data_IF_273617636771
#
_entry.id   IF_273617636771
#
_cell.length_a   1.000
_cell.length_b   1.000
_cell.length_c   1.000
_cell.angle_alpha   90.00
_cell.angle_beta   90.00
_cell.angle_gamma   90.00
#
_symmetry.space_group_name_H-M   'P 1'
#
loop_
_entity.id
_entity.type
_entity.pdbx_description
1 polymer ?
#
# COMPACT_ATOMS: atom_id res chain seq x y z
N UNK A 1 26.74 -13.38 -43.74
CA UNK A 1 26.83 -12.62 -43.07
C UNK A 1 24.81 -12.00 -41.86
N UNK A 2 24.94 -13.22 -40.63
CA UNK A 2 24.16 -13.23 -40.56
C UNK A 2 23.95 -13.09 -38.85
N UNK A 3 25.30 -13.12 -37.86
CA UNK A 3 25.52 -12.59 -36.90
C UNK A 3 25.27 -11.70 -36.08
N UNK A 4 25.13 -10.18 -36.86
CA UNK A 4 25.04 -9.39 -36.43
C UNK A 4 24.00 -8.17 -36.63
N UNK A 5 22.47 -9.13 -36.01
CA UNK A 5 21.51 -8.56 -35.66
C UNK A 5 21.59 -8.97 -33.90
N UNK A 6 22.09 -7.63 -33.01
CA UNK A 6 21.77 -7.57 -31.70
C UNK A 6 19.96 -7.42 -31.39
N UNK A 7 19.51 -8.91 -31.06
CA UNK A 7 18.23 -9.12 -30.36
C UNK A 7 18.21 -8.77 -29.04
N UNK A 8 18.62 -7.77 -28.48
CA UNK A 8 19.14 -7.00 -27.00
C UNK A 8 18.17 -5.60 -27.07
N UNK A 9 18.69 -5.11 -28.28
CA UNK A 9 18.05 -3.73 -28.36
C UNK A 9 16.71 -3.19 -27.88
N UNK A 10 15.57 -4.57 -27.85
CA UNK A 10 14.31 -3.83 -27.83
C UNK A 10 13.59 -4.28 -26.03
N UNK A 11 15.20 -4.63 -25.36
CA UNK A 11 15.35 -4.57 -23.82
C UNK A 11 16.00 -3.32 -22.94
N UNK A 12 16.09 -2.60 -23.72
CA UNK A 12 16.52 -0.96 -23.51
C UNK A 12 15.43 -0.11 -23.04
N UNK A 13 15.03 -0.55 -21.65
CA UNK A 13 14.74 0.47 -20.73
C UNK A 13 14.93 1.82 -20.67
N UNK A 14 14.17 2.67 -21.41
CA UNK A 14 14.12 4.29 -21.20
C UNK A 14 15.18 4.78 -19.53
N UNK A 15 16.42 5.19 -19.98
CA UNK A 15 16.98 5.62 -18.77
C UNK A 15 17.26 7.49 -19.41
N UNK A 16 16.21 7.81 -19.28
CA UNK A 16 15.59 9.57 -19.44
C UNK A 16 16.57 9.47 -17.61
N UNK A 17 18.21 10.18 -17.32
CA UNK A 17 18.10 10.18 -16.32
C UNK A 17 17.41 12.10 -16.58
N UNK A 18 16.86 12.98 -16.03
CA UNK A 18 16.69 14.30 -15.97
C UNK A 18 17.91 15.01 -14.84
N UNK A 19 18.86 15.14 -15.64
CA UNK A 19 19.75 16.26 -14.54
C UNK A 19 18.92 17.58 -13.73
N UNK A 20 18.71 17.66 -12.45
CA UNK A 20 18.37 18.82 -11.49
C UNK A 20 19.48 19.16 -11.42
N UNK A 21 20.11 20.62 -12.08
CA UNK A 21 21.23 21.11 -11.89
C UNK A 21 20.83 21.88 -10.10
N UNK A 22 21.61 22.67 -9.64
CA UNK A 22 21.42 23.82 -8.49
C UNK A 22 21.10 23.71 -7.62
N UNK A 23 21.70 23.96 -6.27
CA UNK A 23 22.02 25.11 -5.20
C UNK A 23 23.58 25.37 -4.55
N UNK A 24 23.87 26.18 -5.44
CA UNK A 24 25.18 26.95 -4.74
C UNK A 24 24.15 27.91 -2.88
N UNK A 25 24.91 28.31 -2.18
CA UNK A 25 25.10 29.07 -1.24
C UNK A 25 25.69 28.41 0.49
N UNK A 26 26.76 28.52 0.84
CA UNK A 26 27.86 29.91 0.87
C UNK A 26 27.07 30.70 2.29
N UNK A 27 27.99 30.88 3.19
CA UNK A 27 28.46 31.69 4.25
C UNK A 27 27.57 32.12 5.42
N UNK A 28 28.19 32.16 6.45
CA UNK A 28 27.17 32.86 7.60
C UNK A 28 26.84 32.25 8.57
N UNK A 29 28.23 31.96 9.49
CA UNK A 29 28.80 32.04 10.56
C UNK A 29 28.58 33.41 11.55
N UNK A 30 26.96 33.63 12.35
CA UNK A 30 27.25 35.07 13.16
C UNK A 30 26.95 34.39 14.29
N UNK A 31 27.33 35.13 15.70
CA UNK A 31 27.83 34.91 16.72
C UNK A 31 26.86 36.01 17.83
N UNK A 32 26.84 35.33 18.95
CA UNK A 32 26.28 36.18 19.97
C UNK A 32 26.33 37.98 19.99
N UNK A 33 25.57 38.16 20.39
CA UNK A 33 25.53 40.28 20.75
C UNK A 33 24.24 40.46 21.55
N UNK A 34 24.34 40.06 22.90
CA UNK A 34 23.75 40.81 23.96
C UNK A 34 23.44 42.65 23.72
N UNK A 35 22.05 43.11 24.32
CA UNK A 35 21.78 44.15 24.43
C UNK A 35 20.60 44.63 25.47
N UNK A 36 20.62 44.98 26.27
CA UNK A 36 19.51 45.50 26.88
C UNK A 36 18.30 46.39 26.51
N UNK A 37 17.52 46.72 26.69
CA UNK A 37 16.83 47.08 28.16
C UNK A 37 15.53 47.75 28.12
N UNK A 38 14.20 47.40 28.52
CA UNK A 38 13.34 48.63 28.29
C UNK A 38 12.39 47.93 29.37
N UNK A 39 12.29 49.06 31.04
CA UNK A 39 11.80 49.58 32.00
C UNK A 39 10.61 49.82 31.59
N UNK A 40 9.08 49.42 31.44
CA UNK A 40 8.06 50.40 31.68
C UNK A 40 7.45 50.36 32.65
N UNK A 41 7.16 51.32 34.16
CA UNK A 41 6.88 51.40 35.04
C UNK A 41 5.07 52.16 34.09
N UNK A 42 3.74 51.42 35.18
CA UNK A 42 2.34 52.17 34.75
C UNK A 42 1.59 51.82 35.62
N UNK A 43 1.40 52.66 36.14
CA UNK A 43 -0.18 53.23 37.49
C UNK A 43 -1.19 52.07 37.68
N UNK A 44 -0.89 51.66 38.87
CA UNK A 44 -2.22 51.97 39.67
C UNK A 44 -3.72 51.57 39.31
N UNK A 45 -4.40 50.68 40.07
CA UNK A 45 -5.25 50.50 40.52
C UNK A 45 -6.40 50.17 39.29
N UNK A 46 -7.09 48.54 39.99
CA UNK A 46 -8.37 47.79 39.32
C UNK A 46 -8.17 46.79 41.14
N UNK A 47 -8.95 46.89 41.71
CA UNK A 47 -9.05 46.23 43.20
C UNK A 47 -9.72 45.09 42.94
N UNK A 48 -8.88 43.90 41.77
CA UNK A 48 -9.15 42.78 41.98
C UNK A 48 -7.98 41.51 42.42
N UNK A 49 -8.07 40.95 43.81
CA UNK A 49 -6.83 40.14 44.18
C UNK A 49 -6.95 39.02 43.44
N UNK A 50 -6.15 38.69 42.07
CA UNK A 50 -6.45 37.28 40.98
C UNK A 50 -5.65 36.61 42.05
N UNK A 51 -6.15 35.75 43.13
CA UNK A 51 -5.46 34.27 43.90
C UNK A 51 -4.92 33.68 42.51
N UNK A 52 -3.59 33.50 42.67
CA UNK A 52 -3.44 32.03 41.90
C UNK A 52 -3.94 31.08 42.05
N UNK A 53 -4.60 30.44 41.05
CA UNK A 53 -5.36 29.44 40.70
C UNK A 53 -3.98 28.37 41.37
N UNK A 54 -4.30 27.60 42.59
CA UNK A 54 -3.46 26.68 42.78
C UNK A 54 -3.35 25.75 40.96
N UNK A 55 -2.18 25.77 40.97
CA UNK A 55 -2.44 24.56 39.47
C UNK A 55 -2.56 22.85 39.79
N UNK A 56 -3.72 23.07 39.48
CA UNK A 56 -3.70 21.49 39.50
C UNK A 56 -2.85 20.02 39.20
N UNK A 57 -1.68 19.84 40.00
CA UNK A 57 -1.38 18.94 39.39
C UNK A 57 -1.29 17.34 38.86
N UNK A 58 -2.89 17.45 38.50
CA UNK A 58 -3.46 16.06 38.33
C UNK A 58 -3.30 15.83 36.62
N UNK A 59 -2.96 16.59 35.80
CA UNK A 59 -2.44 16.52 34.70
C UNK A 59 -1.14 16.89 34.42
N UNK A 60 -0.16 15.70 34.22
CA UNK A 60 1.75 15.61 33.58
C UNK A 60 1.85 16.22 32.32
N UNK A 61 1.47 17.93 32.16
CA UNK A 61 1.53 17.74 30.78
C UNK A 61 3.26 18.47 30.32
N UNK A 62 3.78 18.02 31.64
CA UNK A 62 5.17 18.06 31.32
C UNK A 62 6.02 16.81 30.77
N UNK A 63 5.54 15.76 30.53
CA UNK A 63 6.11 14.55 30.08
C UNK A 63 5.84 14.43 28.50
N UNK A 64 5.25 15.35 27.92
CA UNK A 64 4.90 15.35 26.31
C UNK A 64 5.91 15.15 25.39
N UNK A 65 6.62 14.73 25.00
CA UNK A 65 7.65 15.22 23.64
C UNK A 65 6.92 16.58 22.64
N UNK A 66 7.37 17.76 23.45
CA UNK A 66 7.00 18.98 22.98
C UNK A 66 8.03 19.54 21.80
N UNK A 67 7.75 20.01 20.48
CA UNK A 67 8.42 20.39 19.20
C UNK A 67 8.34 22.01 19.19
N UNK A 68 8.80 22.61 19.10
CA UNK A 68 8.59 24.10 19.02
C UNK A 68 7.97 24.53 19.67
N UNK A 69 7.18 24.27 20.59
CA UNK A 69 6.22 24.43 22.09
C UNK A 69 4.80 23.74 21.35
N UNK A 70 4.88 22.86 20.57
CA UNK A 70 3.32 21.93 20.33
C UNK A 70 3.61 20.21 20.40
N UNK A 71 2.75 19.71 20.78
CA UNK A 71 2.94 18.27 21.31
C UNK A 71 2.97 17.51 20.03
N UNK A 72 4.45 16.64 19.92
CA UNK A 72 5.09 16.22 18.63
C UNK A 72 4.25 14.55 18.69
N UNK A 73 3.11 14.43 18.06
CA UNK A 73 2.42 13.46 17.91
C UNK A 73 2.70 12.66 16.45
N UNK A 74 3.44 11.67 16.76
CA UNK A 74 3.34 10.58 15.68
C UNK A 74 2.35 9.89 14.96
N UNK A 75 1.43 10.39 14.14
CA UNK A 75 1.02 9.19 13.42
C UNK A 75 1.23 8.04 13.07
N UNK A 76 0.50 6.86 13.17
CA UNK A 76 1.05 5.53 12.50
C UNK A 76 -0.13 5.03 12.33
N UNK A 77 -1.09 5.18 12.71
CA UNK A 77 -2.21 4.18 11.88
C UNK A 77 -2.57 5.11 10.53
N UNK A 78 -3.67 4.19 9.72
CA UNK A 78 -4.34 5.05 8.55
C UNK A 78 -5.65 5.53 9.01
N UNK A 79 -6.32 4.79 10.22
CA UNK A 79 -7.25 5.98 10.39
C UNK A 79 -6.80 6.93 11.31
N UNK A 80 -6.02 7.15 12.05
CA UNK A 80 -5.16 8.60 12.81
C UNK A 80 -5.17 9.84 11.56
N UNK A 81 -4.38 8.78 10.43
CA UNK A 81 -4.02 10.16 9.42
C UNK A 81 -5.45 10.18 8.46
N UNK A 82 -6.35 9.66 8.58
CA UNK A 82 -7.62 10.10 7.81
C UNK A 82 -8.22 10.82 8.46
N UNK A 83 -8.00 11.32 9.94
CA UNK A 83 -8.90 11.91 10.48
C UNK A 83 -7.77 12.90 11.03
N UNK A 84 -6.85 13.04 11.11
CA UNK A 84 -5.89 14.35 10.44
C UNK A 84 -6.43 14.90 9.70
N UNK A 85 -6.15 14.46 8.42
CA UNK A 85 -6.45 14.88 6.89
C UNK A 85 -8.08 15.26 6.86
N UNK A 86 -9.10 14.70 7.74
CA UNK A 86 -10.00 15.69 8.28
C UNK A 86 -10.21 16.84 8.67
N UNK A 87 -9.52 16.63 10.04
CA UNK A 87 -8.95 18.09 11.11
C UNK A 87 -8.21 19.07 9.70
N UNK A 88 -7.36 18.48 9.33
CA UNK A 88 -6.38 19.79 8.40
C UNK A 88 -7.23 20.31 7.26
N UNK A 89 -8.09 19.62 6.47
CA UNK A 89 -9.09 20.49 5.47
C UNK A 89 -9.74 21.35 6.41
N UNK A 90 -10.27 21.71 7.44
CA UNK A 90 -10.63 22.45 7.99
C UNK A 90 -12.33 22.59 7.78
N UNK A 91 -12.64 21.49 7.48
CA UNK A 91 -14.21 20.93 7.71
C UNK A 91 -14.86 21.38 8.93
N UNK A 92 -16.01 22.85 8.70
CA UNK A 92 -15.73 23.55 10.29
C UNK A 92 -16.92 22.54 11.36
N UNK A 93 -17.46 21.24 11.16
CA UNK A 93 -18.03 20.39 11.86
C UNK A 93 -16.96 19.19 12.35
N UNK A 94 -16.09 19.13 11.67
CA UNK A 94 -14.98 18.05 11.75
C UNK A 94 -14.26 17.85 13.90
N UNK A 95 -14.21 19.04 14.15
CA UNK A 95 -14.03 19.43 15.62
C UNK A 95 -15.05 18.50 16.47
N UNK A 96 -15.85 18.89 15.99
CA UNK A 96 -17.19 18.76 17.26
C UNK A 96 -17.45 17.37 16.80
N UNK A 97 -17.57 16.88 15.85
CA UNK A 97 -17.89 15.46 15.35
C UNK A 97 -16.86 14.84 16.25
N UNK A 98 -15.63 14.96 15.78
CA UNK A 98 -14.27 14.35 16.74
C UNK A 98 -14.61 14.07 18.21
N UNK A 99 -15.00 15.25 18.74
CA UNK A 99 -15.34 15.55 20.39
C UNK A 99 -16.43 13.88 20.35
N UNK A 100 -17.61 14.39 19.61
CA UNK A 100 -19.12 13.54 19.50
C UNK A 100 -18.04 11.81 19.09
N UNK A 101 -17.48 11.59 18.50
CA UNK A 101 -17.17 10.38 18.22
C UNK A 101 -15.76 9.93 19.02
N UNK A 102 -15.55 10.54 20.24
CA UNK A 102 -14.64 10.26 21.41
C UNK A 102 -15.57 9.68 21.94
N UNK A 103 -17.25 9.74 22.09
CA UNK A 103 -17.78 9.17 23.23
C UNK A 103 -18.77 7.84 22.67
N UNK A 104 -17.97 7.13 23.12
CA UNK A 104 -18.45 5.35 22.40
C UNK A 104 -18.19 4.51 23.49
N UNK A 105 -18.70 3.07 23.02
CA UNK A 105 -18.89 1.67 24.20
C UNK A 105 -17.40 1.87 25.43
N UNK A 106 -16.60 2.36 24.52
CA UNK A 106 -15.03 2.11 25.46
C UNK A 106 -14.39 3.32 25.87
N UNK A 107 -15.37 4.57 25.96
CA UNK A 107 -14.88 5.87 26.66
C UNK A 107 -14.30 5.98 28.18
N UNK A 108 -15.30 5.35 29.05
CA UNK A 108 -15.67 5.17 30.54
C UNK A 108 -15.18 3.93 31.24
N UNK A 109 -13.99 3.52 30.57
CA UNK A 109 -13.07 1.94 31.64
C UNK A 109 -12.02 2.54 32.10
N UNK A 110 -11.97 2.15 33.47
CA UNK A 110 -11.00 2.30 34.34
C UNK A 110 -9.66 0.94 34.28
N UNK A 111 -8.59 1.80 33.48
CA UNK A 111 -7.51 0.77 33.51
C UNK A 111 -6.19 0.97 34.41
N UNK A 112 -6.96 1.57 35.36
CA UNK A 112 -6.07 1.52 36.51
C UNK A 112 -6.16 0.23 37.62
N UNK A 113 -4.93 -0.69 37.54
CA UNK A 113 -4.51 -1.78 38.56
C UNK A 113 -5.21 -2.82 38.12
N UNK A 114 -5.27 -2.89 37.06
CA UNK A 114 -5.60 -4.39 36.05
C UNK A 114 -4.69 -5.07 35.85
N UNK A 115 -4.26 -5.90 35.49
CA UNK A 115 -3.19 -7.14 35.12
C UNK A 115 -2.64 -6.85 33.58
N UNK A 116 -1.82 -6.60 33.20
CA UNK A 116 -1.33 -6.43 31.94
C UNK A 116 -2.02 -7.32 30.97
N UNK A 117 -1.98 -8.83 31.05
CA UNK A 117 -2.99 -9.98 29.96
C UNK A 117 -3.87 -9.58 30.02
N UNK A 118 -4.87 -8.55 30.73
CA UNK A 118 -6.18 -8.14 30.60
C UNK A 118 -6.38 -7.12 29.81
N UNK A 119 -5.59 -6.24 29.83
CA UNK A 119 -5.43 -5.20 29.43
C UNK A 119 -4.72 -5.21 27.68
N UNK A 120 -3.58 -6.13 28.01
CA UNK A 120 -3.62 -6.24 25.98
C UNK A 120 -4.65 -7.27 25.58
N UNK A 121 -5.27 -8.02 25.83
CA UNK A 121 -6.74 -8.54 25.02
C UNK A 121 -8.05 -7.49 25.06
N UNK A 122 -7.57 -6.49 25.82
CA UNK A 122 -9.39 -5.56 25.94
C UNK A 122 -8.14 -4.48 24.72
N UNK A 123 -7.61 -4.25 24.56
CA UNK A 123 -6.39 -3.19 23.66
C UNK A 123 -6.81 -4.08 21.97
N UNK A 124 -6.21 -5.10 21.90
CA UNK A 124 -6.63 -6.06 21.22
C UNK A 124 -8.66 -5.84 20.46
N UNK A 125 -9.50 -5.70 21.02
CA UNK A 125 -10.86 -5.70 20.88
C UNK A 125 -11.57 -4.40 21.18
N UNK A 126 -11.15 -3.84 21.90
CA UNK A 126 -11.34 -2.35 21.97
C UNK A 126 -11.78 -1.36 20.83
N UNK A 127 -11.40 -1.80 19.76
CA UNK A 127 -10.92 -0.56 18.60
C UNK A 127 -11.95 -0.19 18.30
N UNK A 128 -13.11 0.76 17.89
CA UNK A 128 -13.42 1.05 16.70
C UNK A 128 -12.87 1.22 15.56
N UNK A 129 -13.92 0.54 14.64
CA UNK A 129 -13.44 0.73 12.68
C UNK A 129 -14.21 2.14 12.52
N UNK A 130 -13.14 2.99 12.65
CA UNK A 130 -13.00 4.33 11.56
C UNK A 130 -12.64 4.29 10.22
N UNK A 131 -13.88 4.87 9.41
CA UNK A 131 -13.56 4.83 7.98
C UNK A 131 -12.44 5.84 7.65
N UNK A 132 -11.39 4.96 6.53
CA UNK A 132 -10.18 5.40 6.23
C UNK A 132 -10.50 5.86 4.86
N UNK A 133 -9.50 6.93 4.48
CA UNK A 133 -9.43 6.96 2.97
C UNK A 133 -8.12 6.74 2.51
N UNK A 134 -8.21 6.65 1.31
CA UNK A 134 -7.27 6.05 -0.23
C UNK A 134 -5.76 7.25 -0.12
N UNK A 135 -6.22 8.60 0.75
CA UNK A 135 -5.01 9.26 1.04
C UNK A 135 -4.66 9.30 2.41
N UNK A 136 -5.08 8.84 3.52
CA UNK A 136 -4.40 8.61 4.89
C UNK A 136 -3.71 7.15 4.67
N UNK A 137 -4.29 5.81 3.72
CA UNK A 137 -3.42 4.77 4.11
C UNK A 137 -2.39 5.03 3.37
N UNK A 138 -2.55 5.60 2.21
CA UNK A 138 -0.99 5.79 1.20
C UNK A 138 -0.32 6.89 1.93
N UNK A 139 -0.56 7.51 2.40
CA UNK A 139 0.25 8.58 3.13
C UNK A 139 1.08 7.86 4.28
N UNK A 140 0.57 7.14 5.37
CA UNK A 140 1.16 5.96 6.13
C UNK A 140 1.80 5.29 5.26
N UNK A 141 1.69 4.52 4.32
CA UNK A 141 2.23 3.77 3.72
C UNK A 141 3.79 4.08 3.07
N UNK A 142 3.82 5.49 2.94
CA UNK A 142 4.90 6.04 1.99
C UNK A 142 5.78 6.36 3.39
N UNK A 143 5.36 6.85 5.05
CA UNK A 143 5.58 7.15 5.83
C UNK A 143 6.52 5.85 6.01
N UNK A 144 6.00 4.64 6.35
CA UNK A 144 6.38 3.54 6.41
C UNK A 144 7.37 2.92 5.33
N UNK A 145 7.20 3.30 4.29
CA UNK A 145 8.32 3.10 2.49
C UNK A 145 9.82 3.82 3.19
N UNK A 146 9.36 5.17 3.54
CA UNK A 146 10.77 5.90 4.07
C UNK A 146 11.75 5.14 5.09
N UNK A 147 10.76 4.86 6.17
CA UNK A 147 11.75 4.11 7.03
C UNK A 147 12.28 2.48 6.68
N UNK A 148 11.72 1.90 5.29
CA UNK A 148 12.16 1.10 5.01
C UNK A 148 12.62 1.65 3.72
N UNK A 149 13.46 2.34 3.76
CA UNK A 149 14.32 2.01 2.46
C UNK A 149 14.74 1.04 2.27
N UNK A 150 15.01 0.89 0.60
CA UNK A 150 15.46 -0.58 -0.01
C UNK A 150 16.86 -0.24 -0.82
N UNK A 151 17.96 -0.30 -0.03
CA UNK A 151 19.13 0.31 -0.09
C UNK A 151 19.44 -0.43 -1.22
N UNK A 152 20.68 0.26 -2.10
CA UNK A 152 20.67 -0.21 -3.47
C UNK A 152 20.93 -1.21 -3.85
N UNK A 153 21.89 -1.77 -3.04
CA UNK A 153 22.35 -3.20 -3.39
C UNK A 153 21.15 -3.59 -3.31
N UNK A 154 19.87 -4.12 -2.21
CA UNK A 154 18.63 -4.74 -2.40
C UNK A 154 18.00 -4.61 -3.91
N UNK A 155 17.60 -3.34 -4.73
CA UNK A 155 17.53 -3.42 -5.55
C UNK A 155 18.03 -3.92 -6.75
N UNK A 156 19.32 -4.00 -6.69
CA UNK A 156 20.15 -4.40 -7.75
C UNK A 156 20.54 -5.54 -7.96
N UNK A 157 20.28 -6.65 -6.47
CA UNK A 157 20.04 -8.11 -6.41
C UNK A 157 19.09 -8.06 -6.66
N UNK A 158 17.51 -7.32 -6.44
CA UNK A 158 16.45 -8.08 -7.25
C UNK A 158 16.46 -8.18 -8.41
N UNK A 159 17.18 -6.89 -9.00
CA UNK A 159 16.94 -7.01 -10.38
C UNK A 159 17.97 -8.44 -10.88
N UNK A 160 19.23 -8.68 -10.59
CA UNK A 160 20.10 -9.50 -11.21
C UNK A 160 19.14 -10.85 -10.94
N UNK A 161 18.62 -11.40 -9.55
CA UNK A 161 17.67 -12.57 -9.54
C UNK A 161 16.33 -12.44 -10.40
N UNK A 162 16.09 -11.28 -10.87
CA UNK A 162 15.05 -11.46 -12.24
C UNK A 162 15.72 -12.00 -13.38
N UNK A 163 17.07 -11.21 -13.65
CA UNK A 163 17.94 -11.19 -14.88
C UNK A 163 18.33 -12.94 -14.52
N UNK A 164 18.87 -13.54 -13.97
CA UNK A 164 19.02 -14.59 -13.36
C UNK A 164 17.71 -15.97 -13.76
N UNK A 165 16.60 -15.42 -13.47
CA UNK A 165 15.88 -16.40 -13.26
C UNK A 165 14.97 -16.15 -14.73
N UNK A 166 15.44 -15.62 -15.51
CA UNK A 166 15.23 -15.09 -17.03
C UNK A 166 16.01 -15.78 -17.96
N UNK A 167 17.06 -16.03 -17.17
CA UNK A 167 18.10 -16.46 -18.02
C UNK A 167 18.21 -18.14 -17.93
N UNK A 168 18.21 -18.59 -16.72
CA UNK A 168 17.98 -19.55 -16.53
C UNK A 168 16.79 -20.52 -17.19
N UNK A 169 15.45 -19.70 -17.64
CA UNK A 169 14.82 -20.54 -18.06
C UNK A 169 14.58 -20.38 -19.96
N UNK A 170 15.37 -19.20 -20.20
CA UNK A 170 16.12 -19.34 -21.57
C UNK A 170 17.63 -20.84 -21.70
N UNK A 171 17.99 -21.16 -20.71
CA UNK A 171 19.09 -22.10 -20.78
C UNK A 171 18.29 -23.26 -21.11
N UNK A 172 16.98 -23.15 -20.24
CA UNK A 172 16.01 -24.88 -20.03
C UNK A 172 15.96 -25.19 -21.31
N UNK A 173 14.85 -23.75 -22.00
CA UNK A 173 14.45 -24.39 -23.31
C UNK A 173 15.70 -24.12 -24.21
N UNK A 174 17.02 -23.85 -24.15
CA UNK A 174 17.94 -24.20 -25.33
C UNK A 174 18.43 -25.63 -24.94
N UNK A 175 18.19 -26.27 -24.02
CA UNK A 175 18.90 -27.64 -23.35
C UNK A 175 17.60 -28.32 -24.02
N UNK A 176 15.84 -28.35 -23.73
CA UNK A 176 15.34 -28.91 -24.47
C UNK A 176 15.05 -28.82 -26.08
N UNK A 177 15.82 -27.99 -26.67
CA UNK A 177 15.64 -27.53 -28.09
C UNK A 177 16.62 -28.30 -29.01
N UNK A 178 18.06 -28.65 -27.80
CA UNK A 178 19.13 -29.61 -28.25
C UNK A 178 18.76 -30.88 -28.04
N UNK A 179 17.73 -31.01 -27.00
CA UNK A 179 17.36 -32.79 -26.86
C UNK A 179 16.14 -33.18 -28.43
N UNK A 180 15.64 -32.24 -28.16
CA UNK A 180 14.49 -32.51 -29.37
C UNK A 180 15.29 -32.37 -30.78
N UNK A 181 16.13 -31.49 -30.56
CA UNK A 181 17.25 -31.72 -31.83
C UNK A 181 17.95 -33.47 -32.25
N UNK A 182 18.10 -33.99 -31.27
CA UNK A 182 19.07 -35.14 -31.30
C UNK A 182 17.85 -36.17 -30.91
N UNK A 183 16.90 -36.66 -31.03
CA UNK A 183 15.51 -37.24 -31.10
C UNK A 183 15.41 -38.01 -32.78
N UNK A 184 16.22 -38.96 -32.86
CA UNK A 184 16.34 -39.69 -33.93
C UNK A 184 14.74 -39.82 -34.64
N UNK A 185 13.91 -40.11 -33.86
CA UNK A 185 12.05 -40.60 -34.53
C UNK A 185 11.59 -39.35 -35.25
N UNK A 186 11.80 -38.35 -35.23
CA UNK A 186 11.18 -37.28 -36.04
C UNK A 186 11.66 -36.87 -36.98
N UNK A 187 10.53 -36.31 -38.13
CA UNK A 187 11.19 -35.24 -39.06
C UNK A 187 11.99 -34.02 -39.37
N UNK A 188 12.97 -33.70 -39.80
CA UNK A 188 13.43 -32.48 -39.84
C UNK A 188 12.80 -30.75 -39.14
N UNK A 189 11.78 -31.22 -40.67
CA UNK A 189 10.45 -30.19 -40.65
C UNK A 189 9.33 -30.39 -39.15
N UNK A 190 9.05 -30.89 -38.62
CA UNK A 190 8.64 -31.22 -37.25
C UNK A 190 9.43 -31.18 -35.88
N UNK A 191 11.01 -31.21 -36.07
CA UNK A 191 12.06 -31.02 -34.98
C UNK A 191 11.52 -29.41 -35.15
N UNK A 192 11.65 -28.55 -36.38
CA UNK A 192 12.12 -27.03 -36.70
C UNK A 192 10.53 -26.60 -36.26
N UNK A 193 9.48 -27.04 -36.49
CA UNK A 193 8.36 -27.04 -35.95
C UNK A 193 8.05 -26.74 -34.39
N UNK A 194 8.42 -27.72 -34.00
CA UNK A 194 8.35 -27.78 -32.31
C UNK A 194 9.74 -26.68 -31.52
N UNK A 195 10.97 -26.51 -32.53
CA UNK A 195 11.67 -25.52 -31.41
C UNK A 195 10.99 -24.90 -31.77
N UNK A 196 10.55 -23.71 -32.64
CA UNK A 196 10.09 -22.50 -32.85
C UNK A 196 8.35 -22.87 -32.59
N UNK A 197 7.67 -23.67 -31.69
CA UNK A 197 6.36 -23.57 -30.49
C UNK A 197 7.19 -23.30 -29.45
N UNK A 198 8.49 -24.06 -28.76
CA UNK A 198 9.05 -24.00 -27.81
C UNK A 198 9.30 -22.46 -27.67
N UNK A 199 10.02 -21.54 -28.06
CA UNK A 199 10.75 -20.64 -28.46
C UNK A 199 9.31 -19.51 -28.19
N UNK A 200 8.58 -19.30 -29.47
CA UNK A 200 7.30 -19.22 -29.22
C UNK A 200 6.63 -18.57 -28.34
N UNK A 201 6.69 -19.96 -26.80
CA UNK A 201 5.96 -20.44 -25.60
C UNK A 201 6.67 -19.25 -24.32
N UNK A 202 7.96 -19.62 -24.88
CA UNK A 202 9.03 -18.51 -24.12
C UNK A 202 9.07 -17.05 -23.85
N UNK A 203 8.54 -16.38 -24.62
CA UNK A 203 8.43 -14.71 -25.05
C UNK A 203 6.45 -15.20 -24.33
N UNK A 204 6.12 -15.65 -24.75
CA UNK A 204 4.67 -15.73 -24.26
C UNK A 204 3.73 -15.56 -22.40
N UNK A 205 3.67 -15.17 -22.07
CA UNK A 205 3.30 -14.99 -20.85
C UNK A 205 2.08 -15.86 -20.75
N UNK A 206 1.92 -16.79 -19.94
CA UNK A 206 1.10 -18.10 -19.88
C UNK A 206 0.19 -17.32 -19.63
N UNK A 207 -1.07 -17.60 -20.45
CA UNK A 207 -2.45 -16.66 -20.35
C UNK A 207 -3.30 -17.56 -19.37
N UNK A 208 -3.93 -17.06 -18.43
CA UNK A 208 -4.74 -17.43 -17.57
C UNK A 208 -5.82 -18.42 -18.30
N UNK A 209 -6.19 -19.63 -18.40
CA UNK A 209 -6.98 -20.51 -19.22
C UNK A 209 -8.27 -20.01 -18.69
N UNK A 210 -8.71 -19.60 -19.49
CA UNK A 210 -10.41 -18.93 -19.52
C UNK A 210 -11.19 -20.02 -18.58
N UNK A 211 -12.16 -19.76 -17.94
CA UNK A 211 -12.94 -20.61 -16.93
C UNK A 211 -14.11 -21.15 -18.07
N UNK A 212 -14.18 -22.42 -18.33
CA UNK A 212 -15.47 -22.80 -18.74
C UNK A 212 -17.01 -23.48 -18.05
N UNK A 213 -17.55 -22.43 -18.61
CA UNK A 213 -19.00 -22.18 -18.18
C UNK A 213 -19.66 -23.37 -18.28
N UNK A 214 -20.14 -24.67 -17.85
CA UNK A 214 -20.91 -24.74 -18.47
C UNK A 214 -22.84 -24.90 -17.56
N UNK A 215 -23.63 -25.12 -18.24
CA UNK A 215 -25.02 -24.65 -17.84
C UNK A 215 -25.57 -25.91 -17.36
N UNK A 216 -25.72 -25.69 -15.96
CA UNK A 216 -26.53 -26.98 -14.85
C UNK A 216 -27.86 -27.25 -15.61
N UNK A 217 -27.81 -28.44 -16.54
CA UNK A 217 -28.92 -28.62 -17.29
C UNK A 217 -28.92 -29.78 -17.82
N UNK A 218 -29.69 -30.65 -17.41
CA UNK A 218 -30.01 -32.50 -17.91
C UNK A 218 -28.82 -32.66 -16.80
N UNK A 219 -27.85 -34.30 -16.97
CA UNK A 219 -26.90 -34.37 -16.45
C UNK A 219 -25.82 -33.66 -15.16
N UNK A 220 -25.21 -32.77 -15.89
CA UNK A 220 -24.89 -31.48 -15.12
C UNK A 220 -25.81 -30.67 -14.27
N UNK A 221 -27.04 -31.12 -13.80
CA UNK A 221 -27.84 -30.67 -12.35
C UNK A 221 -27.76 -31.24 -11.49
N UNK A 222 -27.01 -30.48 -10.50
CA UNK A 222 -27.35 -31.49 -8.77
C UNK A 222 -26.12 -32.08 -9.02
N UNK A 223 -24.99 -32.28 -10.30
CA UNK A 223 -23.84 -32.79 -10.07
C UNK A 223 -22.78 -32.04 -9.73
N UNK A 224 -21.39 -33.03 -9.10
CA UNK A 224 -20.61 -32.23 -8.75
C UNK A 224 -19.46 -31.45 -10.05
N UNK A 225 -18.58 -32.28 -10.43
CA UNK A 225 -17.51 -31.93 -11.60
C UNK A 225 -18.50 -32.55 -13.34
N UNK A 226 -19.11 -31.57 -13.89
CA UNK A 226 -19.45 -32.10 -15.19
C UNK A 226 -18.74 -32.98 -15.76
N UNK A 227 -18.86 -34.35 -16.23
CA UNK A 227 -18.09 -34.84 -17.37
C UNK A 227 -17.74 -34.33 -18.52
N UNK A 228 -16.58 -34.17 -19.13
CA UNK A 228 -15.45 -33.35 -20.32
C UNK A 228 -15.05 -32.19 -19.83
N UNK A 229 -15.19 -31.70 -18.92
CA UNK A 229 -14.48 -30.68 -18.27
C UNK A 229 -12.87 -30.76 -17.52
N UNK A 230 -11.94 -30.71 -17.93
CA UNK A 230 -10.49 -30.68 -17.03
C UNK A 230 -10.41 -29.24 -16.91
N UNK A 231 -9.86 -29.19 -15.52
CA UNK A 231 -9.24 -27.59 -14.87
C UNK A 231 -10.84 -26.71 -14.23
N UNK A 232 -10.31 -25.75 -14.30
CA UNK A 232 -11.25 -24.46 -13.74
C UNK A 232 -12.58 -24.50 -14.30
N UNK A 233 -13.95 -24.73 -13.70
CA UNK A 233 -15.08 -24.23 -14.72
C UNK A 233 -15.84 -23.79 -13.62
N UNK A 234 -16.93 -23.34 -14.55
CA UNK A 234 -17.93 -22.61 -13.76
C UNK A 234 -19.45 -23.17 -14.24
N UNK A 235 -19.98 -23.80 -13.04
CA UNK A 235 -21.51 -23.66 -13.30
C UNK A 235 -22.14 -23.14 -13.27
N UNK A 236 -23.36 -22.89 -13.89
CA UNK A 236 -23.99 -21.58 -14.36
C UNK A 236 -25.47 -22.14 -14.49
N UNK A 237 -26.20 -21.56 -13.77
CA UNK A 237 -27.97 -21.96 -13.87
C UNK A 237 -28.58 -20.49 -14.10
N UNK A 238 -29.89 -20.50 -14.70
CA UNK A 238 -30.90 -19.50 -14.79
C UNK A 238 -30.93 -18.29 -13.64
N UNK A 239 -30.64 -18.64 -12.44
CA UNK A 239 -30.86 -17.98 -11.12
C UNK A 239 -29.33 -16.83 -11.68
N UNK A 240 -28.41 -17.49 -11.16
CA UNK A 240 -27.36 -17.08 -11.34
C UNK A 240 -27.13 -16.16 -12.63
N UNK A 241 -27.66 -16.62 -14.02
CA UNK A 241 -27.63 -15.47 -14.97
C UNK A 241 -28.52 -14.09 -14.67
N UNK A 242 -29.69 -14.27 -14.03
CA UNK A 242 -30.34 -13.44 -13.58
C UNK A 242 -29.91 -12.08 -12.68
N UNK A 243 -28.95 -13.06 -11.47
CA UNK A 243 -28.31 -12.18 -10.25
C UNK A 243 -27.43 -11.51 -10.67
N UNK A 244 -26.29 -12.17 -11.65
CA UNK A 244 -25.33 -11.29 -12.49
C UNK A 244 -25.79 -10.17 -13.26
N UNK A 245 -26.92 -10.42 -14.11
CA UNK A 245 -27.25 -9.39 -14.95
C UNK A 245 -27.69 -8.24 -13.96
N UNK A 246 -28.54 -8.55 -13.01
CA UNK A 246 -29.00 -6.97 -12.08
C UNK A 246 -27.92 -6.39 -11.62
N UNK A 247 -26.60 -7.24 -10.55
CA UNK A 247 -25.80 -6.83 -10.24
C UNK A 247 -24.92 -5.70 -11.43
N UNK A 248 -24.50 -6.24 -12.36
CA UNK A 248 -24.26 -5.43 -13.21
C UNK A 248 -25.28 -4.09 -13.80
N UNK A 249 -26.31 -4.26 -14.02
CA UNK A 249 -27.48 -3.28 -14.14
C UNK A 249 -27.01 -1.95 -12.53
N UNK A 250 -26.92 -2.53 -11.55
CA UNK A 250 -26.73 -1.95 -10.19
C UNK A 250 -25.39 -0.87 -10.86
N UNK A 251 -24.21 -2.00 -11.03
CA UNK A 251 -23.00 -1.33 -10.87
C UNK A 251 -23.07 -0.58 -12.02
N UNK A 252 -23.51 -0.44 -12.98
CA UNK A 252 -23.98 0.53 -14.29
C UNK A 252 -24.52 1.55 -14.00
N UNK A 253 -25.16 1.63 -13.34
CA UNK A 253 -25.61 2.88 -12.76
C UNK A 253 -25.09 3.64 -11.44
N UNK A 254 -24.33 2.84 -10.49
CA UNK A 254 -23.70 3.17 -9.52
C UNK A 254 -22.14 4.27 -10.35
N UNK A 255 -21.74 3.51 -11.71
CA UNK A 255 -20.66 3.59 -12.07
C UNK A 255 -20.98 5.42 -12.67
N UNK A 256 -22.59 5.82 -13.48
CA UNK A 256 -23.13 7.23 -13.92
C UNK A 256 -23.01 8.17 -13.11
N UNK A 257 -23.24 7.77 -11.81
CA UNK A 257 -23.38 8.58 -10.38
C UNK A 257 -22.21 9.07 -10.06
#
# INVERSE_FOLDING_TARGET
MFFDQDIFQDIAFDYSIENSTNVLHGGGEAGMGDGSGTEEEGDAETGIEIVKAQKDDSWNAEEEPMKNGKIDIEIITAEAMSLAQRLATGKSSAEANIIDDGFNKYSFRDRDGLPDWFLDDENKHSKPNRPITAAGAAAIKEKLRALNARPIKKVREAKDRKKFKAAQRLEKLRKKSALMADEEGMTEKEKAANITKLMAKAGKKKLKAKVKVVVARGPNKGQGRPRGVKGRYKIVDARLKKDVKAQKRVAKRDKKR
#
